data_IF_853682492867
#
_entry.id   IF_853682492867
#
_cell.length_a   1.000
_cell.length_b   1.000
_cell.length_c   1.000
_cell.angle_alpha   90.00
_cell.angle_beta   90.00
_cell.angle_gamma   90.00
#
_symmetry.space_group_name_H-M   'P 1'
#
loop_
_entity.id
_entity.type
_entity.pdbx_description
1 polymer ?
#
# COMPACT_ATOMS: atom_id res chain seq x y z
N UNK A 1 -12.32 6.67 -1.10
CA UNK A 1 -11.10 6.04 -0.26
C UNK A 1 -10.08 6.72 -0.57
N UNK A 2 -8.92 7.18 0.26
CA UNK A 2 -7.55 7.85 0.48
C UNK A 2 -6.72 6.99 -0.52
N UNK A 3 -5.71 7.97 -0.73
CA UNK A 3 -4.44 7.01 -0.98
C UNK A 3 -3.43 6.58 0.28
N UNK A 4 -2.35 6.41 0.26
CA UNK A 4 -1.46 5.83 1.55
C UNK A 4 -0.26 6.24 0.76
N UNK A 5 0.71 6.17 1.80
CA UNK A 5 2.13 5.90 2.11
C UNK A 5 2.72 5.06 3.12
N UNK A 6 3.52 4.36 2.48
CA UNK A 6 4.83 3.35 3.16
C UNK A 6 5.88 4.59 3.55
N UNK A 7 5.62 4.87 4.98
CA UNK A 7 6.36 5.88 5.56
C UNK A 7 8.16 5.23 5.71
N UNK A 8 7.68 4.16 6.45
CA UNK A 8 9.03 2.93 6.68
C UNK A 8 8.46 1.71 6.36
N UNK A 9 9.49 0.80 6.06
CA UNK A 9 9.45 -0.57 5.50
C UNK A 9 9.22 -1.19 4.36
N UNK A 10 9.80 -0.01 3.16
CA UNK A 10 9.52 -0.53 2.19
C UNK A 10 10.74 -1.69 1.92
N UNK A 11 10.69 -2.88 1.36
CA UNK A 11 11.42 -3.85 1.02
C UNK A 11 11.35 -4.87 2.44
N UNK A 12 11.41 -4.23 3.14
CA UNK A 12 11.91 -4.56 4.92
C UNK A 12 11.12 -5.78 5.72
N UNK A 13 9.68 -5.36 5.21
CA UNK A 13 9.10 -5.90 5.62
C UNK A 13 8.62 -7.23 4.88
N UNK A 14 9.27 -7.45 3.67
CA UNK A 14 9.28 -8.54 2.96
C UNK A 14 10.13 -9.55 4.05
N UNK A 15 11.33 -8.96 4.96
CA UNK A 15 11.87 -9.83 5.77
C UNK A 15 11.37 -9.85 7.32
N UNK A 16 10.47 -9.51 7.63
CA UNK A 16 10.13 -9.30 8.67
C UNK A 16 10.45 -7.53 9.51
N UNK A 17 10.84 -6.79 8.78
CA UNK A 17 11.09 -5.45 9.52
C UNK A 17 9.81 -4.64 10.21
N UNK A 18 9.80 -3.90 10.63
CA UNK A 18 8.53 -3.19 10.90
C UNK A 18 8.33 -2.18 9.84
N UNK A 19 7.20 -1.85 9.70
CA UNK A 19 6.83 -0.69 8.80
C UNK A 19 5.70 -0.06 9.35
N UNK A 20 5.72 1.04 8.74
CA UNK A 20 4.46 2.00 9.41
C UNK A 20 3.67 2.67 7.70
N UNK A 21 2.41 2.30 7.53
CA UNK A 21 1.75 2.73 6.22
C UNK A 21 0.54 3.81 7.45
N UNK A 22 0.78 4.89 6.75
CA UNK A 22 -0.44 6.00 6.59
C UNK A 22 -1.31 6.37 5.67
N UNK A 23 -2.58 6.76 6.03
CA UNK A 23 -3.33 7.26 4.74
C UNK A 23 -2.69 8.29 4.43
N UNK A 24 -2.69 9.49 3.39
CA UNK A 24 -2.67 10.69 2.41
C UNK A 24 -3.94 10.95 1.87
N UNK A 25 -4.38 11.75 2.57
CA UNK A 25 -5.82 12.55 2.11
C UNK A 25 -5.43 13.69 1.28
N UNK A 26 -4.75 13.72 0.46
CA UNK A 26 -4.80 14.43 -0.81
C UNK A 26 -4.75 14.20 -2.05
N UNK A 27 -4.85 13.45 -2.22
CA UNK A 27 -5.45 12.22 -3.25
C UNK A 27 -6.55 11.20 -3.21
N UNK A 28 -7.40 11.06 -3.47
CA UNK A 28 -8.74 9.74 -3.50
C UNK A 28 -9.24 9.55 -4.50
N UNK A 29 -10.33 8.64 -4.16
CA UNK A 29 -10.77 7.85 -5.34
C UNK A 29 -12.19 7.21 -4.80
N UNK A 30 -13.66 7.18 -5.55
CA UNK A 30 -14.76 6.85 -5.60
C UNK A 30 -15.21 6.01 -7.10
N UNK A 31 -15.97 4.95 -6.46
CA UNK A 31 -17.04 4.25 -7.60
C UNK A 31 -18.17 5.27 -7.55
N UNK A 32 -18.26 5.75 -9.04
CA UNK A 32 -19.49 7.03 -9.37
C UNK A 32 -19.55 6.24 -10.57
N UNK A 33 -21.09 6.60 -10.93
CA UNK A 33 -21.74 6.34 -12.41
C UNK A 33 -22.08 7.56 -13.17
N UNK A 34 -21.86 7.66 -13.99
CA UNK A 34 -22.14 8.94 -15.38
C UNK A 34 -22.38 8.24 -16.41
N UNK A 35 -23.28 9.44 -17.07
CA UNK A 35 -23.95 8.87 -18.20
C UNK A 35 -22.98 9.43 -19.03
N UNK A 36 -22.29 10.45 -18.99
CA UNK A 36 -21.11 11.34 -20.14
C UNK A 36 -19.80 10.30 -20.45
N UNK A 37 -20.00 10.09 -21.73
CA UNK A 37 -18.76 9.20 -22.31
C UNK A 37 -17.80 9.80 -22.58
N UNK A 38 -16.88 10.32 -21.03
CA UNK A 38 -15.79 10.83 -21.40
C UNK A 38 -14.83 9.25 -22.00
N UNK A 39 -13.41 9.77 -22.14
CA UNK A 39 -12.60 8.61 -22.61
C UNK A 39 -11.62 8.30 -21.36
N UNK A 40 -11.73 8.44 -20.19
CA UNK A 40 -11.67 8.42 -18.94
C UNK A 40 -12.29 7.85 -18.26
N UNK A 41 -13.16 8.01 -18.36
CA UNK A 41 -14.61 6.96 -17.33
C UNK A 41 -14.54 5.53 -18.14
N UNK A 42 -14.76 5.40 -20.11
CA UNK A 42 -14.58 4.55 -20.54
C UNK A 42 -13.78 3.69 -20.44
N UNK A 43 -12.30 4.58 -20.38
CA UNK A 43 -11.40 3.20 -19.86
C UNK A 43 -11.04 2.78 -18.75
N UNK A 44 -11.76 3.55 -17.35
CA UNK A 44 -11.86 2.93 -16.43
C UNK A 44 -12.89 1.94 -15.54
N UNK A 45 -14.10 2.18 -16.90
CA UNK A 45 -15.09 1.31 -16.57
C UNK A 45 -14.29 -0.14 -17.23
N UNK A 46 -13.66 -0.33 -18.43
CA UNK A 46 -13.54 -1.25 -18.99
C UNK A 46 -12.34 -1.93 -17.72
N UNK A 47 -11.86 -1.08 -17.44
CA UNK A 47 -10.58 -1.78 -16.33
C UNK A 47 -11.32 -2.65 -14.97
N UNK A 48 -12.68 -1.92 -14.73
CA UNK A 48 -13.24 -2.57 -13.82
C UNK A 48 -14.08 -3.67 -14.37
N UNK A 49 -14.35 -3.66 -15.50
CA UNK A 49 -15.06 -5.32 -16.30
C UNK A 49 -14.37 -6.19 -16.24
N UNK A 50 -12.90 -5.89 -16.86
CA UNK A 50 -11.84 -6.57 -16.33
C UNK A 50 -11.30 -7.66 -14.79
N UNK A 51 -11.14 -6.57 -14.05
CA UNK A 51 -11.49 -6.86 -12.55
C UNK A 51 -13.03 -7.80 -12.12
N UNK A 52 -14.20 -7.27 -12.33
CA UNK A 52 -15.16 -8.25 -12.33
C UNK A 52 -15.01 -9.85 -13.01
N UNK A 53 -14.33 -9.99 -14.09
CA UNK A 53 -14.39 -11.43 -14.66
C UNK A 53 -13.18 -11.97 -14.13
N UNK A 54 -11.83 -10.81 -13.23
CA UNK A 54 -11.06 -11.82 -12.62
C UNK A 54 -12.04 -12.37 -11.27
N UNK A 55 -12.68 -11.44 -10.44
CA UNK A 55 -13.28 -11.22 -9.22
C UNK A 55 -14.64 -12.79 -9.42
N UNK A 56 -15.36 -12.68 -10.78
CA UNK A 56 -15.86 -14.03 -10.51
C UNK A 56 -15.18 -15.60 -11.09
N UNK A 57 -13.98 -15.22 -11.77
CA UNK A 57 -13.30 -16.64 -11.73
C UNK A 57 -12.63 -17.30 -10.17
N UNK A 58 -12.17 -16.10 -9.23
CA UNK A 58 -12.18 -16.91 -8.04
C UNK A 58 -12.71 -17.82 -7.85
N UNK A 59 -12.23 -18.97 -7.47
CA UNK A 59 -12.58 -20.45 -6.63
C UNK A 59 -13.07 -20.20 -5.32
N UNK A 60 -12.42 -19.28 -4.65
CA UNK A 60 -11.90 -19.06 -2.97
C UNK A 60 -12.93 -18.57 -2.78
N UNK A 61 -13.89 -19.19 -1.55
CA UNK A 61 -14.59 -18.52 -0.45
C UNK A 61 -14.32 -17.35 0.47
N UNK A 62 -13.17 -17.07 0.35
CA UNK A 62 -12.59 -16.05 1.08
C UNK A 62 -13.02 -14.51 0.89
N UNK A 63 -13.77 -14.36 -0.36
CA UNK A 63 -14.86 -13.11 -0.47
C UNK A 63 -15.98 -13.51 -1.03
N UNK A 64 -16.67 -12.58 -0.67
CA UNK A 64 -18.57 -13.35 -0.77
C UNK A 64 -18.66 -11.83 -1.49
N UNK A 65 -18.95 -11.50 -2.76
CA UNK A 65 -19.08 -10.64 -3.54
C UNK A 65 -20.70 -10.56 -4.27
N UNK A 66 -21.42 -9.11 -3.85
CA UNK A 66 -22.48 -9.40 -4.64
C UNK A 66 -22.11 -9.28 -6.32
N UNK A 67 -21.89 -9.69 -6.96
CA UNK A 67 -21.40 -10.22 -8.60
C UNK A 67 -22.41 -9.23 -9.47
N UNK A 68 -23.47 -9.76 -9.21
CA UNK A 68 -24.75 -9.54 -10.12
C UNK A 68 -25.20 -7.75 -10.06
N UNK A 69 -24.68 -7.15 -8.86
CA UNK A 69 -24.77 -5.93 -8.76
C UNK A 69 -23.92 -5.48 -9.43
N UNK A 70 -22.58 -5.73 -8.79
CA UNK A 70 -21.48 -5.31 -9.56
C UNK A 70 -21.46 -5.02 -10.89
N UNK A 71 -22.05 -5.87 -11.87
CA UNK A 71 -22.23 -6.49 -13.20
C UNK A 71 -22.84 -5.42 -13.85
N UNK A 72 -24.43 -5.27 -13.20
CA UNK A 72 -25.56 -4.62 -13.80
C UNK A 72 -24.82 -2.69 -13.36
N UNK A 73 -24.56 -2.51 -12.22
CA UNK A 73 -24.06 -1.05 -11.92
C UNK A 73 -22.80 -0.70 -13.03
N UNK A 74 -21.88 -2.01 -13.40
CA UNK A 74 -21.23 -2.07 -14.56
C UNK A 74 -21.83 -1.30 -16.36
N UNK A 75 -22.85 -2.03 -16.14
CA UNK A 75 -23.39 -1.76 -17.67
C UNK A 75 -23.75 -0.56 -17.50
N UNK A 76 -24.42 -0.02 -15.69
CA UNK A 76 -24.84 1.47 -15.79
C UNK A 76 -24.00 2.46 -16.12
N UNK A 77 -22.82 2.27 -16.38
CA UNK A 77 -21.47 2.93 -16.91
C UNK A 77 -20.59 3.87 -15.40
N UNK A 78 -20.58 2.81 -14.61
CA UNK A 78 -19.80 2.99 -13.50
C UNK A 78 -18.52 2.77 -13.55
N UNK A 79 -17.70 3.66 -12.70
CA UNK A 79 -16.02 3.92 -13.39
C UNK A 79 -15.50 4.36 -11.65
N UNK A 80 -14.50 4.22 -11.90
CA UNK A 80 -13.49 4.86 -10.39
C UNK A 80 -12.90 6.27 -10.66
N UNK A 81 -13.81 7.10 -10.46
CA UNK A 81 -12.99 8.49 -10.12
C UNK A 81 -12.36 8.61 -9.29
N UNK A 82 -11.26 8.95 -9.55
CA UNK A 82 -9.25 8.88 -9.07
C UNK A 82 -8.39 10.11 -9.65
N UNK A 83 -8.49 11.04 -8.30
CA UNK A 83 -7.27 11.91 -8.54
C UNK A 83 -5.87 11.20 -8.15
N UNK A 84 -5.64 9.90 -7.71
CA UNK A 84 -4.62 9.39 -6.99
C UNK A 84 -3.82 8.73 -8.51
N UNK A 85 -2.43 9.25 -8.69
CA UNK A 85 -1.56 9.36 -9.68
C UNK A 85 -1.13 7.51 -9.41
N UNK A 86 -1.32 7.12 -10.72
CA UNK A 86 -1.00 5.50 -11.27
C UNK A 86 0.42 5.71 -10.97
N UNK A 87 1.11 4.62 -10.51
CA UNK A 87 2.38 4.00 -10.91
C UNK A 87 3.28 4.69 -9.57
N UNK A 88 2.79 5.68 -8.93
CA UNK A 88 3.49 6.14 -7.93
C UNK A 88 4.21 5.77 -6.91
N UNK A 89 3.32 4.51 -6.78
CA UNK A 89 3.12 3.67 -5.32
C UNK A 89 2.48 4.55 -3.98
N UNK A 90 1.55 5.37 -4.66
CA UNK A 90 0.89 5.82 -3.40
C UNK A 90 -0.51 5.26 -3.78
N UNK A 91 -0.75 4.08 -4.01
CA UNK A 91 -1.72 3.32 -3.93
C UNK A 91 -2.89 3.25 -4.53
N UNK A 92 -3.11 3.46 -6.02
CA UNK A 92 -4.02 3.90 -6.65
C UNK A 92 -4.80 2.50 -6.84
N UNK A 93 -4.81 1.49 -7.12
CA UNK A 93 -5.09 -0.10 -6.86
C UNK A 93 -5.44 -0.15 -5.92
N UNK A 94 -4.89 -0.14 -4.30
CA UNK A 94 -5.51 -0.11 -3.38
C UNK A 94 -6.58 0.61 -2.93
N UNK A 95 -6.99 1.78 -3.68
CA UNK A 95 -8.08 2.62 -3.43
C UNK A 95 -9.30 1.50 -4.17
N UNK A 96 -8.88 1.68 -5.44
CA UNK A 96 -10.12 0.92 -6.05
C UNK A 96 -10.38 -0.33 -5.77
N UNK A 97 -9.29 -1.05 -5.25
CA UNK A 97 -9.87 -2.65 -4.49
C UNK A 97 -10.52 -2.47 -3.25
N UNK A 98 -10.25 -0.99 -1.96
CA UNK A 98 -10.81 -1.09 -1.30
C UNK A 98 -12.30 -0.28 -1.37
N UNK A 99 -12.42 0.72 -2.77
CA UNK A 99 -14.37 0.92 -3.22
C UNK A 99 -15.02 -0.36 -4.06
N UNK A 100 -14.24 -1.45 -4.07
CA UNK A 100 -14.81 -2.29 -4.77
C UNK A 100 -15.45 -3.14 -3.59
N UNK A 101 -14.75 -3.51 -2.46
CA UNK A 101 -14.86 -4.54 -1.34
C UNK A 101 -16.08 -3.49 -0.62
N UNK A 102 -15.89 -2.23 -0.38
CA UNK A 102 -17.12 -1.37 0.43
C UNK A 102 -18.21 -1.70 0.03
N UNK A 103 -18.37 -1.51 -1.58
CA UNK A 103 -19.57 -1.49 -2.27
C UNK A 103 -20.12 -2.86 -2.53
N UNK A 104 -19.25 -3.85 -2.84
CA UNK A 104 -19.94 -5.07 -3.11
C UNK A 104 -19.88 -6.40 -2.56
N UNK A 105 -19.15 -6.28 -1.75
CA UNK A 105 -18.75 -7.26 -0.51
C UNK A 105 -19.74 -7.50 0.61
N UNK A 106 -20.17 -8.88 0.75
CA UNK A 106 -21.82 -9.25 1.20
C UNK A 106 -21.14 -8.98 2.71
N UNK A 107 -20.27 -9.84 3.30
CA UNK A 107 -20.24 -9.98 4.40
C UNK A 107 -19.20 -8.91 4.96
N UNK A 108 -19.27 -7.99 4.88
CA UNK A 108 -17.92 -6.87 5.23
C UNK A 108 -17.27 -6.83 6.62
N UNK A 109 -16.39 -6.99 6.63
CA UNK A 109 -15.13 -6.33 8.30
C UNK A 109 -15.81 -4.83 8.03
N UNK A 110 -16.02 -3.91 8.74
CA UNK A 110 -16.30 -2.37 8.79
C UNK A 110 -15.17 -1.66 9.94
N UNK A 111 -14.71 -0.60 9.64
CA UNK A 111 -14.21 0.53 10.89
C UNK A 111 -14.74 0.55 11.79
N UNK A 112 -15.83 0.62 12.02
CA UNK A 112 -17.16 0.94 13.05
C UNK A 112 -16.73 -0.66 13.61
N UNK A 113 -16.57 -1.36 13.58
CA UNK A 113 -16.34 -2.64 14.26
C UNK A 113 -15.00 -2.41 15.46
N UNK A 114 -14.97 -3.38 16.69
CA UNK A 114 -13.50 -3.75 17.24
C UNK A 114 -12.61 -4.14 16.26
N UNK A 115 -11.82 -3.90 15.41
CA UNK A 115 -11.00 -4.56 14.66
C UNK A 115 -9.53 -4.98 15.64
N UNK A 116 -10.25 -6.64 15.52
CA UNK A 116 -9.29 -7.01 16.36
C UNK A 116 -8.10 -7.74 15.35
N UNK A 117 -6.98 -8.62 15.56
CA UNK A 117 -5.73 -8.87 15.01
C UNK A 117 -5.99 -9.67 13.58
N UNK A 118 -6.89 -10.77 13.83
CA UNK A 118 -7.64 -11.46 13.58
C UNK A 118 -8.68 -10.83 11.89
N UNK A 119 -9.41 -10.43 12.42
CA UNK A 119 -10.26 -9.46 11.55
C UNK A 119 -9.56 -8.70 10.65
N UNK A 120 -8.47 -7.89 11.11
CA UNK A 120 -7.26 -7.33 10.33
C UNK A 120 -6.08 -8.31 9.40
N UNK A 121 -6.18 -9.10 9.55
CA UNK A 121 -5.55 -10.39 8.87
C UNK A 121 -5.93 -11.02 7.85
N UNK A 122 -7.84 -11.02 8.04
CA UNK A 122 -8.57 -11.55 7.17
C UNK A 122 -8.77 -10.45 6.02
N UNK A 123 -9.10 -9.47 6.45
CA UNK A 123 -9.39 -8.21 5.24
C UNK A 123 -7.67 -8.36 4.73
N UNK A 124 -6.89 -8.20 5.15
CA UNK A 124 -5.38 -8.12 4.63
C UNK A 124 -4.95 -9.38 3.77
N UNK A 125 -5.81 -10.61 3.79
CA UNK A 125 -5.83 -11.83 2.72
C UNK A 125 -6.98 -11.67 1.57
N UNK A 126 -8.16 -10.86 2.33
CA UNK A 126 -9.19 -10.73 0.64
C UNK A 126 -8.67 -9.64 0.41
N UNK A 127 -7.84 -8.54 0.76
CA UNK A 127 -7.41 -7.51 -0.16
C UNK A 127 -6.21 -7.55 -1.03
N UNK A 128 -5.43 -8.89 -0.10
CA UNK A 128 -4.04 -9.66 -0.89
C UNK A 128 -4.71 -10.33 -2.07
N UNK A 129 -5.46 -10.93 -2.16
CA UNK A 129 -6.61 -11.56 -3.67
C UNK A 129 -7.01 -10.88 -4.37
N UNK A 130 -7.64 -9.42 -3.89
CA UNK A 130 -8.13 -8.84 -4.97
C UNK A 130 -6.87 -8.20 -5.72
N UNK A 131 -5.94 -7.70 -4.77
CA UNK A 131 -5.10 -6.74 -5.70
C UNK A 131 -3.74 -7.58 -6.68
N UNK A 132 -4.14 -9.14 -6.36
CA UNK A 132 -3.17 -9.71 -7.03
C UNK A 132 -3.62 -9.78 -8.54
N UNK A 133 -4.99 -8.96 -9.22
CA UNK A 133 -5.58 -8.40 -10.21
C UNK A 133 -4.08 -7.93 -11.11
N UNK A 134 -3.67 -6.32 -10.35
CA UNK A 134 -3.15 -5.42 -10.79
C UNK A 134 -1.30 -6.21 -10.75
N UNK A 135 -1.27 -6.65 -10.05
CA UNK A 135 0.54 -7.20 -9.81
C UNK A 135 0.90 -8.38 -9.83
N UNK A 136 -0.24 -9.55 -9.95
CA UNK A 136 0.17 -10.74 -9.54
C UNK A 136 0.41 -11.25 -8.87
N UNK A 137 0.80 -10.84 -7.88
CA UNK A 137 1.17 -11.21 -5.85
C UNK A 137 1.00 -9.86 -5.38
N UNK A 138 0.31 -10.02 -4.78
CA UNK A 138 0.41 -8.62 -3.96
C UNK A 138 0.69 -8.93 -1.91
N UNK A 139 0.61 -7.62 -0.99
CA UNK A 139 0.15 -8.07 0.22
C UNK A 139 -0.96 -7.21 0.96
N UNK A 140 -1.80 -6.97 0.42
CA UNK A 140 -3.05 -6.64 0.53
C UNK A 140 -3.02 -5.48 1.29
N UNK A 141 -1.95 -5.14 1.68
CA UNK A 141 -1.55 -3.05 2.71
C UNK A 141 -2.18 -2.26 2.12
N UNK A 142 -1.68 -2.19 1.55
CA UNK A 142 -2.04 -0.95 0.23
C UNK A 142 -3.89 -0.68 0.04
N UNK A 143 -4.63 -1.41 -0.54
CA UNK A 143 -5.82 -1.29 0.08
C UNK A 143 -6.34 -1.65 1.28
N UNK A 144 -5.55 -2.22 2.19
CA UNK A 144 -6.02 -2.28 3.95
C UNK A 144 -6.07 -1.08 4.45
N UNK A 145 -4.33 -0.14 3.94
CA UNK A 145 -4.86 1.50 4.53
C UNK A 145 -5.95 2.33 3.80
N UNK A 146 -5.95 2.30 2.27
CA UNK A 146 -6.94 2.83 1.39
C UNK A 146 -8.75 2.64 2.11
N UNK A 147 -8.80 1.18 3.12
CA UNK A 147 -10.21 0.81 3.47
C UNK A 147 -10.19 1.01 4.68
N UNK A 148 -9.29 1.42 5.73
CA UNK A 148 -9.78 1.51 7.16
C UNK A 148 -8.82 2.87 7.45
N UNK A 149 -8.51 3.93 6.65
CA UNK A 149 -8.36 4.98 6.48
C UNK A 149 -7.68 5.71 7.68
N UNK A 150 -6.54 4.55 8.23
CA UNK A 150 -6.30 4.83 9.76
C UNK A 150 -4.55 4.64 9.60
N UNK A 151 -3.94 5.05 10.09
CA UNK A 151 -2.25 4.36 10.27
C UNK A 151 -2.39 2.87 10.93
N UNK A 152 -1.14 2.13 10.27
CA UNK A 152 -1.52 0.68 10.33
C UNK A 152 0.57 0.25 10.50
N UNK A 153 0.62 -0.03 12.07
CA UNK A 153 2.01 -0.48 12.55
C UNK A 153 2.17 -2.26 11.82
N UNK A 154 2.81 -2.14 11.67
CA UNK A 154 3.43 -3.59 10.46
C UNK A 154 4.41 -4.18 11.10
N UNK A 155 4.16 -5.13 12.36
CA UNK A 155 5.37 -5.75 13.10
C UNK A 155 6.15 -7.13 12.71
N UNK A 156 4.85 -7.63 11.68
CA UNK A 156 5.52 -8.53 10.64
C UNK A 156 4.38 -8.78 9.95
N UNK A 157 4.93 -9.87 9.25
CA UNK A 157 3.67 -10.62 7.98
C UNK A 157 2.47 -10.72 8.59
N UNK A 158 2.42 -11.00 9.86
CA UNK A 158 1.60 -11.86 10.19
C UNK A 158 1.11 -11.02 11.70
N UNK A 159 1.45 -10.00 12.25
CA UNK A 159 1.44 -8.92 13.36
C UNK A 159 0.99 -7.45 12.58
N UNK A 160 0.19 -7.13 12.79
CA UNK A 160 -0.14 -6.25 12.07
C UNK A 160 -1.15 -4.90 12.97
N UNK A 161 -1.29 -4.12 13.51
CA UNK A 161 -2.52 -3.32 13.74
C UNK A 161 -2.26 -1.77 13.84
N UNK A 162 -3.64 -1.26 14.11
CA UNK A 162 -4.28 -0.12 14.20
C UNK A 162 -3.01 0.42 15.04
N UNK A 163 -2.57 1.93 14.85
CA UNK A 163 -2.13 3.10 15.60
C UNK A 163 -2.39 4.32 15.17
N UNK A 164 -2.30 4.64 16.35
CA UNK A 164 -1.75 6.43 16.21
C UNK A 164 -0.97 7.05 15.84
N UNK A 165 -0.73 7.82 15.09
CA UNK A 165 0.48 8.92 14.85
C UNK A 165 0.51 10.12 16.11
N UNK A 166 2.06 10.10 16.16
CA UNK A 166 2.26 11.70 17.12
C UNK A 166 1.07 12.94 16.78
N UNK A 167 0.60 13.97 17.63
CA UNK A 167 -0.31 14.98 17.05
C UNK A 167 0.49 16.16 16.70
N UNK A 168 0.27 16.76 15.65
CA UNK A 168 0.94 18.17 14.72
C UNK A 168 0.76 18.88 15.10
N UNK A 169 0.36 19.33 16.84
CA UNK A 169 0.06 20.18 17.36
C UNK A 169 2.10 21.08 18.24
N UNK A 170 2.81 20.21 18.41
CA UNK A 170 4.19 20.53 18.16
C UNK A 170 4.55 21.23 16.91
N UNK A 171 4.98 22.61 16.93
CA UNK A 171 5.34 23.28 15.81
C UNK A 171 6.85 23.26 16.28
N UNK A 172 7.48 21.78 15.52
CA UNK A 172 9.21 21.33 15.00
C UNK A 172 9.41 22.31 14.21
N UNK A 173 10.57 22.60 14.39
CA UNK A 173 11.89 22.45 13.29
C UNK A 173 12.10 21.74 12.35
N UNK A 174 10.99 20.72 12.23
CA UNK A 174 11.45 19.57 10.89
C UNK A 174 10.09 19.19 10.70
N UNK A 175 9.96 18.82 9.18
CA UNK A 175 9.00 18.53 7.94
C UNK A 175 9.17 17.59 7.18
N UNK A 176 8.29 16.62 7.09
CA UNK A 176 8.16 15.36 6.34
C UNK A 176 7.42 16.20 4.79
N UNK A 177 8.04 15.97 3.59
CA UNK A 177 7.74 16.05 2.65
C UNK A 177 7.49 14.92 1.39
N UNK A 178 6.36 14.64 0.57
CA UNK A 178 7.00 14.20 -0.24
C UNK A 178 6.98 14.79 -1.67
N UNK A 179 8.22 13.91 -2.41
CA UNK A 179 8.85 14.71 -3.42
C UNK A 179 8.55 13.86 -4.28
N UNK A 180 7.77 14.16 -5.85
CA UNK A 180 7.17 14.13 -6.78
C UNK A 180 9.07 13.49 -7.63
N UNK A 181 9.22 11.96 -8.37
CA UNK A 181 10.34 12.09 -8.77
C UNK A 181 10.27 12.40 -10.50
N UNK A 182 9.04 12.26 -10.74
CA UNK A 182 8.83 12.54 -12.02
C UNK A 182 8.20 11.37 -13.08
N UNK A 183 8.81 10.19 -12.45
CA UNK A 183 9.17 9.22 -13.03
C UNK A 183 7.93 7.92 -12.26
N UNK A 184 7.05 7.06 -13.20
CA UNK A 184 6.62 6.33 -13.15
C UNK A 184 7.04 5.01 -12.71
N UNK A 185 6.99 4.58 -11.87
CA UNK A 185 7.78 3.04 -11.63
C UNK A 185 6.70 1.56 -11.24
N UNK A 186 7.48 0.52 -11.88
CA UNK A 186 6.57 -0.39 -11.72
C UNK A 186 7.56 -1.43 -10.25
N UNK A 187 6.55 -1.86 -9.16
CA UNK A 187 6.63 -2.64 -8.29
C UNK A 187 7.38 -3.84 -8.34
N UNK A 188 7.14 -4.50 -9.43
CA UNK A 188 7.40 -5.90 -9.39
C UNK A 188 8.81 -6.43 -9.89
N UNK A 189 9.50 -5.60 -11.32
CA UNK A 189 10.74 -5.68 -10.88
C UNK A 189 11.61 -4.79 -10.12
N UNK A 190 11.38 -4.25 -9.16
CA UNK A 190 12.08 -3.73 -8.10
C UNK A 190 12.21 -4.91 -6.81
N UNK A 191 11.45 -5.43 -6.70
CA UNK A 191 10.88 -6.99 -5.87
C UNK A 191 12.01 -8.02 -6.44
N UNK A 192 12.26 -8.48 -7.45
CA UNK A 192 12.99 -9.08 -8.46
C UNK A 192 14.17 -8.76 -7.58
N UNK A 193 14.96 -7.97 -8.28
CA UNK A 193 16.07 -7.15 -7.88
C UNK A 193 16.44 -7.04 -6.58
N UNK A 194 15.49 -6.63 -5.86
CA UNK A 194 15.62 -7.14 -3.97
C UNK A 194 16.27 -8.59 -3.80
N UNK A 195 15.37 -9.71 -4.45
CA UNK A 195 15.01 -11.02 -3.95
C UNK A 195 16.19 -11.80 -4.95
N UNK A 196 17.14 -11.05 -5.65
CA UNK A 196 18.13 -11.85 -6.39
C UNK A 196 19.00 -11.26 -5.48
N UNK A 197 19.33 -9.86 -5.14
CA UNK A 197 20.12 -9.10 -4.23
C UNK A 197 20.32 -10.26 -2.22
N UNK A 198 19.49 -10.23 -2.34
CA UNK A 198 19.28 -11.48 -1.17
C UNK A 198 20.06 -12.74 -1.11
N UNK A 199 20.36 -13.29 -2.13
CA UNK A 199 20.96 -14.69 -2.18
C UNK A 199 22.46 -14.31 -2.42
N UNK A 200 23.25 -13.26 -2.09
CA UNK A 200 24.18 -12.81 -1.78
C UNK A 200 24.21 -12.57 0.05
N UNK A 201 25.74 -13.26 0.36
CA UNK A 201 25.81 -13.56 2.05
C UNK A 201 25.76 -11.84 2.70
N UNK A 202 26.96 -10.96 1.94
CA UNK A 202 27.19 -9.66 2.30
C UNK A 202 25.76 -8.63 2.70
N UNK A 203 24.79 -8.46 1.67
CA UNK A 203 23.70 -8.17 1.48
C UNK A 203 22.89 -8.43 2.74
N UNK A 204 22.44 -10.22 2.77
CA UNK A 204 21.73 -10.60 3.92
C UNK A 204 21.99 -10.18 5.17
N UNK A 205 23.41 -10.06 5.55
CA UNK A 205 24.08 -9.75 6.70
C UNK A 205 23.61 -8.51 6.65
N UNK A 206 24.15 -7.16 5.74
CA UNK A 206 23.83 -6.13 5.77
C UNK A 206 22.28 -5.56 6.32
N UNK A 207 21.41 -6.51 5.40
CA UNK A 207 19.61 -5.99 5.71
C UNK A 207 19.50 -6.20 6.58
N UNK A 208 19.91 -7.42 7.94
CA UNK A 208 19.39 -7.57 8.55
C UNK A 208 20.35 -6.98 9.78
N UNK A 209 21.68 -6.61 10.05
CA UNK A 209 22.51 -5.85 11.28
C UNK A 209 22.49 -4.36 10.23
N UNK A 210 22.00 -3.46 9.71
CA UNK A 210 21.94 -2.21 9.77
C UNK A 210 20.37 -1.78 9.15
N UNK A 211 20.01 -2.19 7.71
CA UNK A 211 18.54 -1.85 7.54
C UNK A 211 17.36 -1.98 7.86
N UNK A 212 17.06 -3.27 8.87
CA UNK A 212 15.97 -3.84 9.53
C UNK A 212 16.28 -2.63 10.74
N UNK A 213 17.63 -3.19 11.50
CA UNK A 213 17.70 -2.41 12.94
C UNK A 213 17.53 -0.93 12.75
N UNK A 214 17.89 -0.09 11.54
CA UNK A 214 17.35 1.21 11.50
C UNK A 214 15.59 1.77 11.08
N UNK A 215 15.65 1.12 10.26
CA UNK A 215 13.79 1.04 9.84
C UNK A 215 13.45 1.13 11.13
N UNK A 216 13.49 -0.04 12.08
CA UNK A 216 12.73 -0.36 13.37
C UNK A 216 12.78 0.84 14.46
N UNK A 217 13.85 1.36 14.36
CA UNK A 217 14.38 2.47 15.06
C UNK A 217 13.29 3.73 14.97
N UNK A 218 13.56 4.19 13.37
CA UNK A 218 12.67 5.05 12.69
C UNK A 218 11.23 4.84 13.26
N UNK A 219 10.74 3.70 12.58
CA UNK A 219 9.07 3.55 13.02
C UNK A 219 8.86 3.70 15.02
N UNK A 220 9.66 3.10 15.67
CA UNK A 220 9.52 3.09 17.39
C UNK A 220 9.48 5.10 17.41
N UNK A 221 10.57 5.64 17.23
CA UNK A 221 11.11 7.21 17.02
C UNK A 221 9.95 7.99 16.91
N UNK A 222 9.58 7.68 15.41
CA UNK A 222 7.91 8.33 15.25
C UNK A 222 6.98 8.28 15.54
N UNK A 223 6.53 6.59 16.27
CA UNK A 223 5.23 6.68 16.88
C UNK A 223 5.59 7.37 18.28
N UNK A 224 6.92 7.44 19.09
CA UNK A 224 7.49 8.01 20.64
C UNK A 224 7.14 9.28 20.24
N UNK A 225 7.30 10.10 19.26
CA UNK A 225 7.11 11.66 18.83
C UNK A 225 9.09 11.78 19.12
N UNK A 226 10.13 10.72 18.95
CA UNK A 226 11.16 11.47 19.59
C UNK A 226 12.01 12.07 17.90
N UNK A 227 11.64 13.23 17.58
CA UNK A 227 12.35 13.85 16.76
C UNK A 227 13.92 14.09 15.88
N UNK A 228 14.25 13.70 17.75
CA UNK A 228 16.07 13.70 17.58
C UNK A 228 16.39 12.62 17.07
N UNK A 229 16.03 11.85 17.66
CA UNK A 229 16.25 9.80 17.90
C UNK A 229 16.09 9.37 16.22
N UNK A 230 14.86 10.27 15.40
CA UNK A 230 14.24 10.02 14.48
C UNK A 230 15.19 10.55 13.20
N UNK A 231 15.45 11.76 13.46
CA UNK A 231 16.48 12.32 12.71
C UNK A 231 17.62 11.58 12.48
N UNK A 232 18.22 11.17 13.46
CA UNK A 232 19.73 10.67 13.72
C UNK A 232 19.71 9.15 12.64
N UNK A 233 18.44 8.13 13.05
CA UNK A 233 18.11 6.89 13.10
C UNK A 233 17.89 6.97 11.34
N UNK A 234 16.94 8.09 10.67
CA UNK A 234 16.84 8.31 9.15
C UNK A 234 17.96 9.07 8.41
N UNK A 235 18.84 9.50 9.33
CA UNK A 235 20.44 9.43 8.12
C UNK A 235 21.27 8.57 8.17
N UNK A 236 20.95 7.77 9.54
CA UNK A 236 21.89 6.09 9.22
C UNK A 236 20.97 5.51 8.24
N UNK A 237 20.24 4.89 8.38
CA UNK A 237 18.95 4.82 7.06
C UNK A 237 19.13 4.70 5.95
N UNK A 238 19.30 6.40 5.16
CA UNK A 238 19.56 6.92 4.16
C UNK A 238 21.13 6.54 3.66
N UNK A 239 21.71 6.54 4.40
CA UNK A 239 22.91 6.28 4.42
C UNK A 239 23.25 4.67 3.95
N UNK A 240 22.71 3.94 4.72
CA UNK A 240 22.98 2.48 4.36
C UNK A 240 21.98 2.08 2.57
N UNK A 241 20.96 2.69 2.38
CA UNK A 241 20.39 2.37 0.89
C UNK A 241 21.38 3.09 -0.07
N UNK A 242 21.64 4.35 0.33
CA UNK A 242 22.83 5.00 -0.55
C UNK A 242 23.89 4.20 -0.83
N UNK A 243 24.53 3.48 -0.11
CA UNK A 243 25.98 2.65 -0.05
C UNK A 243 25.98 1.68 -0.63
N UNK A 244 24.47 0.98 -0.60
CA UNK A 244 24.75 -0.32 -0.80
C UNK A 244 23.34 -0.14 -2.32
N UNK A 245 23.06 0.27 -2.89
CA UNK A 245 22.43 0.88 -4.23
C UNK A 245 21.30 -0.03 -3.97
N UNK A 246 20.84 0.01 -2.84
CA UNK A 246 18.87 -1.09 -2.79
C UNK A 246 18.24 -0.51 -4.08
N UNK A 247 18.53 0.73 -4.37
CA UNK A 247 17.16 1.22 -5.29
C UNK A 247 17.83 1.14 -7.26
N UNK A 248 19.28 0.29 -6.89
CA UNK A 248 20.05 0.99 -8.07
C UNK A 248 19.65 0.82 -10.19
N UNK A 249 18.75 1.62 -10.08
CA UNK A 249 18.60 1.78 -11.55
C UNK A 249 19.32 2.15 -12.13
N UNK A 250 20.66 2.64 -11.72
CA UNK A 250 21.70 3.71 -12.59
C UNK A 250 22.96 2.36 -13.29
N UNK A 251 22.90 1.60 -12.94
CA UNK A 251 24.26 0.68 -13.61
C UNK A 251 23.37 -0.43 -14.37
N UNK A 252 22.27 -0.24 -15.14
CA UNK A 252 22.37 -0.96 -16.73
C UNK A 252 21.87 0.00 -18.13
N UNK A 253 22.60 1.38 -17.52
CA UNK A 253 23.11 2.16 -19.21
C UNK A 253 24.25 2.33 -19.04
N UNK A 254 24.81 0.84 -19.59
CA UNK A 254 26.56 0.91 -19.89
C UNK A 254 26.41 0.01 -21.10
#
# INVERSE_FOLDING_TARGET
FYSKILLFGEYGIIKDSKGLSIPYNFYNGALKRTDVNTSFAKDSNSKLFKFYDYLKSLNSPIVNFNLDKFYDDLKLGMYFDSSIPEGYGVGSSGALVAAVYDYYANDKITVLENLTREKLLKLKEVFSTMESFFHGKSSGLDPLNSYLSIPILINSKKDIKVTGIPSQERVGEGAVFLLDSGEVSTTAPMINIFMESMKKDGFRKMLNDKFIKYTNMCVEDFLNGDLSSLFQNTKKLSKVVFDKNINDKKNKIS
#
